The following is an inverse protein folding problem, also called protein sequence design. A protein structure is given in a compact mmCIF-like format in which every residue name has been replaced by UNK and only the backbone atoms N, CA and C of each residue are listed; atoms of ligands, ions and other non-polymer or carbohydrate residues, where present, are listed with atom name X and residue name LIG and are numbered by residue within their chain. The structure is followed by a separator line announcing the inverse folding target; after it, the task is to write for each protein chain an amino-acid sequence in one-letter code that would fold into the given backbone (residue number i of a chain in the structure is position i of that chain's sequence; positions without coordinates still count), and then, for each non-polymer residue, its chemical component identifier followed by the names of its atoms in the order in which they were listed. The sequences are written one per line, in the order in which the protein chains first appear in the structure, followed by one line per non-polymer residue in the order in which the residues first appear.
data_IF_957272097192
#
_entry.id   IF_957272097192
#
_cell.length_a   1.000
_cell.length_b   1.000
_cell.length_c   1.000
_cell.angle_alpha   90.00
_cell.angle_beta   90.00
_cell.angle_gamma   90.00
#
_symmetry.space_group_name_H-M   'P 1'
#
loop_
_entity.id
_entity.type
_entity.pdbx_description
1 polymer ?
#
# COMPACT_ATOMS: atom_id res chain seq x y z
N UNK A 1 -6.12 14.92 19.89
CA UNK A 1 -6.18 13.49 19.99
C UNK A 1 -7.62 13.33 19.61
N UNK A 2 -8.25 13.06 18.49
CA UNK A 2 -9.49 12.34 18.02
C UNK A 2 -9.48 11.08 18.37
N UNK A 3 -10.43 11.01 19.33
CA UNK A 3 -10.44 8.79 19.53
C UNK A 3 -11.00 8.34 18.19
N UNK A 4 -10.25 7.09 17.80
CA UNK A 4 -11.24 6.19 16.84
C UNK A 4 -12.16 5.65 17.48
N UNK A 5 -13.54 5.40 17.14
CA UNK A 5 -14.58 4.95 17.29
C UNK A 5 -15.07 3.89 16.99
N UNK A 6 -14.87 2.78 17.66
CA UNK A 6 -14.82 1.22 17.38
C UNK A 6 -16.36 1.00 17.00
N UNK A 7 -17.14 0.80 16.05
CA UNK A 7 -18.29 0.82 15.77
C UNK A 7 -18.92 -0.98 15.82
N UNK A 8 -20.05 -0.55 16.21
CA UNK A 8 -20.87 -1.86 16.34
C UNK A 8 -21.41 -2.39 14.98
N UNK A 9 -20.81 -3.44 14.14
CA UNK A 9 -21.47 -3.42 12.82
C UNK A 9 -22.32 -4.99 12.75
N UNK A 10 -22.85 -4.96 13.88
CA UNK A 10 -23.75 -6.31 13.92
C UNK A 10 -25.21 -6.28 13.77
N UNK A 11 -25.32 -5.25 13.47
CA UNK A 11 -27.47 -4.78 13.21
C UNK A 11 -26.95 -4.40 11.94
N UNK A 12 -25.55 -4.70 10.93
CA UNK A 12 -25.81 -3.81 9.89
C UNK A 12 -26.37 -5.58 8.86
N UNK A 13 -27.08 -5.83 8.05
CA UNK A 13 -27.73 -7.39 7.40
C UNK A 13 -26.92 -7.47 6.11
N UNK A 14 -26.38 -8.56 5.60
CA UNK A 14 -25.82 -8.62 4.24
C UNK A 14 -26.74 -8.19 3.20
N UNK A 15 -26.04 -8.17 2.17
CA UNK A 15 -26.68 -7.37 0.99
C UNK A 15 -26.16 -7.77 -0.16
N UNK A 16 -26.80 -8.21 -1.53
CA UNK A 16 -26.65 -8.70 -2.96
C UNK A 16 -25.57 -8.94 -3.39
N UNK A 17 -24.30 -7.61 -2.78
CA UNK A 17 -23.01 -8.37 -2.99
C UNK A 17 -22.05 -9.11 -2.42
N UNK A 18 -22.80 -9.97 -1.37
CA UNK A 18 -22.48 -10.66 -0.50
C UNK A 18 -21.57 -11.96 -1.10
N UNK A 19 -20.64 -12.28 -1.67
CA UNK A 19 -20.04 -13.46 -2.42
C UNK A 19 -19.40 -12.67 -3.93
N UNK A 20 -20.00 -11.95 -3.57
CA UNK A 20 -19.20 -11.04 -5.16
C UNK A 20 -17.88 -10.56 -4.86
N UNK A 21 -17.16 -10.08 -3.55
CA UNK A 21 -16.02 -9.98 -3.55
C UNK A 21 -14.91 -11.06 -3.19
N UNK A 22 -14.29 -10.70 -4.46
CA UNK A 22 -13.06 -11.62 -4.90
C UNK A 22 -11.69 -12.03 -3.64
N UNK A 23 -10.71 -12.29 -3.98
CA UNK A 23 -9.36 -12.12 -3.28
C UNK A 23 -9.48 -13.18 -1.59
N UNK A 24 -8.17 -13.94 -1.66
CA UNK A 24 -7.57 -14.70 -1.02
C UNK A 24 -7.49 -14.97 0.46
N UNK A 25 -7.28 -13.52 1.04
CA UNK A 25 -7.23 -13.51 2.41
C UNK A 25 -8.75 -12.94 3.16
N UNK A 26 -9.04 -13.98 4.53
CA UNK A 26 -9.86 -13.79 5.47
C UNK A 26 -11.12 -13.97 4.53
N UNK A 27 -12.44 -14.24 5.58
CA UNK A 27 -13.65 -14.60 4.79
C UNK A 27 -14.12 -12.91 4.79
N UNK A 28 -15.04 -13.18 3.67
CA UNK A 28 -15.80 -11.54 3.60
C UNK A 28 -16.99 -11.49 3.44
N UNK A 29 -18.17 -10.42 3.89
CA UNK A 29 -19.41 -10.18 3.74
C UNK A 29 -19.61 -8.68 3.03
N UNK A 30 -20.66 -8.49 2.22
CA UNK A 30 -21.23 -7.51 1.84
C UNK A 30 -22.19 -7.01 2.82
N UNK A 31 -22.11 -5.80 3.14
CA UNK A 31 -23.43 -4.88 4.43
C UNK A 31 -23.67 -4.15 3.78
N UNK A 32 -24.65 -3.20 4.14
CA UNK A 32 -25.16 -2.04 3.19
C UNK A 32 -25.05 -0.87 5.06
N UNK A 33 -24.16 0.07 4.63
CA UNK A 33 -24.16 1.36 5.90
C UNK A 33 -25.11 2.27 5.42
N UNK A 34 -25.63 2.89 5.97
CA UNK A 34 -26.15 4.03 5.37
C UNK A 34 -26.84 4.48 3.72
N UNK A 35 -27.25 3.23 3.17
CA UNK A 35 -27.70 3.17 1.79
C UNK A 35 -26.69 2.80 0.81
N UNK A 36 -25.06 2.72 1.42
CA UNK A 36 -23.90 2.28 0.86
C UNK A 36 -23.48 1.10 0.90
N UNK A 37 -22.84 0.77 -0.07
CA UNK A 37 -22.26 -0.99 -0.31
C UNK A 37 -20.73 -1.06 0.37
N UNK A 38 -20.36 -1.66 1.51
CA UNK A 38 -19.37 -2.03 1.86
C UNK A 38 -18.82 -3.73 2.20
N UNK A 39 -17.71 -3.96 2.13
CA UNK A 39 -16.92 -4.91 1.99
C UNK A 39 -16.13 -5.20 3.46
N UNK A 40 -16.72 -5.69 4.63
CA UNK A 40 -16.68 -6.81 5.85
C UNK A 40 -15.33 -7.53 5.72
N UNK A 41 -14.00 -6.94 6.26
CA UNK A 41 -12.69 -8.34 5.68
C UNK A 41 -12.71 -8.73 6.98
N UNK A 42 -12.52 -10.17 7.46
CA UNK A 42 -12.48 -10.39 8.81
C UNK A 42 -11.19 -11.21 9.18
N UNK A 43 -10.78 -10.95 10.10
CA UNK A 43 -9.15 -11.07 10.46
C UNK A 43 -9.00 -13.21 10.18
N UNK A 44 -8.15 -13.35 9.36
CA UNK A 44 -7.51 -14.93 8.85
C UNK A 44 -6.90 -15.52 9.90
N UNK A 45 -7.55 -16.64 10.68
CA UNK A 45 -6.82 -17.74 11.35
C UNK A 45 -5.62 -17.98 10.83
N UNK A 46 -4.79 -17.55 11.92
CA UNK A 46 -3.19 -18.15 12.13
C UNK A 46 -3.06 -19.96 12.02
N UNK A 47 -4.32 -20.63 12.68
CA UNK A 47 -3.68 -22.36 12.63
C UNK A 47 -3.55 -22.39 11.39
N UNK A 48 -2.40 -23.59 11.84
CA UNK A 48 -1.78 -23.86 10.53
C UNK A 48 -0.67 -23.24 10.22
N UNK A 49 -0.30 -22.35 10.19
CA UNK A 49 0.68 -21.27 10.14
C UNK A 49 1.90 -21.59 11.27
N UNK A 50 3.06 -21.75 10.46
CA UNK A 50 4.34 -21.98 11.38
C UNK A 50 4.82 -20.45 12.08
N UNK A 51 5.33 -20.69 13.14
CA UNK A 51 6.01 -19.56 14.29
C UNK A 51 5.24 -19.35 15.26
N UNK A 52 5.72 -18.45 16.29
CA UNK A 52 4.86 -17.88 17.22
C UNK A 52 3.73 -16.64 16.67
N UNK A 53 2.50 -16.86 16.47
CA UNK A 53 1.17 -16.16 16.06
C UNK A 53 0.22 -16.14 17.18
N UNK A 54 -0.61 -15.27 16.96
CA UNK A 54 -2.19 -14.76 17.69
C UNK A 54 -3.11 -15.91 16.99
N UNK A 55 -3.77 -16.22 17.41
CA UNK A 55 -4.92 -17.22 17.22
C UNK A 55 -5.60 -16.50 15.54
N UNK A 56 -5.16 -15.42 15.50
CA UNK A 56 -6.02 -14.69 14.29
C UNK A 56 -4.74 -13.14 13.86
N UNK A 57 -4.79 -13.27 12.55
CA UNK A 57 -3.93 -11.90 12.48
C UNK A 57 -4.46 -10.29 12.36
N UNK A 58 -3.88 -9.49 12.28
CA UNK A 58 -4.16 -8.43 12.82
C UNK A 58 -4.78 -7.63 11.43
N UNK A 59 -5.02 -8.57 10.16
CA UNK A 59 -5.26 -7.50 8.99
C UNK A 59 -6.56 -6.34 9.20
N UNK A 60 -7.46 -6.79 9.78
CA UNK A 60 -8.69 -5.88 9.61
C UNK A 60 -7.44 -4.42 9.84
N UNK A 61 -7.28 -4.55 11.27
CA UNK A 61 -6.47 -2.86 11.89
C UNK A 61 -5.30 -2.96 10.78
N UNK A 62 -4.30 -3.84 10.10
CA UNK A 62 -3.51 -3.19 9.09
C UNK A 62 -4.48 -2.05 8.20
N UNK A 63 -5.29 -2.88 7.73
CA UNK A 63 -5.93 -2.20 6.73
C UNK A 63 -6.85 -0.98 6.63
N UNK A 64 -7.45 -0.91 8.22
CA UNK A 64 -7.71 0.73 8.45
C UNK A 64 -6.67 1.19 9.10
N UNK A 65 -5.63 1.15 9.67
CA UNK A 65 -4.64 1.89 9.75
C UNK A 65 -4.04 2.62 8.13
N UNK A 66 -3.66 1.41 7.37
CA UNK A 66 -2.71 1.83 6.29
C UNK A 66 -3.58 2.71 5.07
N UNK A 67 -5.27 2.52 5.50
CA UNK A 67 -5.81 3.52 4.39
C UNK A 67 -6.03 4.49 4.86
N UNK A 68 -6.36 4.85 6.24
CA UNK A 68 -6.47 6.35 7.04
C UNK A 68 -4.99 6.97 7.13
N UNK A 69 -3.63 6.57 6.58
CA UNK A 69 -2.65 6.94 6.27
C UNK A 69 -2.40 7.35 5.22
N UNK A 70 -2.85 6.40 4.02
CA UNK A 70 -3.14 7.49 2.68
C UNK A 70 -3.94 8.22 2.90
N UNK A 71 -5.49 8.39 3.17
CA UNK A 71 -6.12 9.33 2.95
C UNK A 71 -5.59 10.69 4.17
N UNK A 72 -4.78 10.59 4.91
CA UNK A 72 -3.69 11.43 5.49
C UNK A 72 -2.54 11.96 4.86
N UNK A 73 -2.54 11.76 3.96
CA UNK A 73 -1.16 11.96 2.78
C UNK A 73 -1.74 12.16 1.93
N UNK A 74 -3.26 12.46 1.54
CA UNK A 74 -3.78 13.19 0.30
C UNK A 74 -4.45 12.24 -0.61
N UNK A 75 -3.71 10.96 -0.56
CA UNK A 75 -4.02 9.95 -1.81
C UNK A 75 -5.14 9.49 -1.30
N UNK A 76 -6.03 9.45 -2.50
CA UNK A 76 -7.27 9.14 -3.09
C UNK A 76 -7.64 7.53 -2.68
N UNK A 77 -8.22 6.95 -1.75
CA UNK A 77 -8.42 5.60 -0.56
C UNK A 77 -9.61 5.46 -0.06
N UNK A 78 -9.70 3.91 -0.20
CA UNK A 78 -11.64 3.70 -0.56
C UNK A 78 -11.67 4.18 1.28
N UNK A 79 -12.78 4.52 1.52
CA UNK A 79 -13.04 4.73 2.92
C UNK A 79 -13.14 3.47 4.26
N UNK A 80 -12.89 3.31 5.09
CA UNK A 80 -12.51 2.30 6.12
C UNK A 80 -13.18 2.93 7.35
N UNK A 81 -13.67 1.37 8.26
CA UNK A 81 -14.57 1.55 9.28
C UNK A 81 -14.20 0.15 10.18
N UNK A 82 -13.43 0.89 11.58
CA UNK A 82 -12.81 -0.43 11.78
C UNK A 82 -14.23 -0.63 13.12
N UNK A 83 -14.30 -1.98 13.17
CA UNK A 83 -15.66 -2.27 14.23
C UNK A 83 -15.82 -3.24 14.67
N UNK A 84 -16.45 -4.14 15.42
CA UNK A 84 -16.93 -5.45 15.72
C UNK A 84 -18.55 -6.31 15.33
N UNK A 85 -17.56 -7.52 14.71
CA UNK A 85 -19.01 -8.10 14.09
C UNK A 85 -18.86 -9.50 14.32
N UNK A 86 -19.76 -10.31 15.10
CA UNK A 86 -19.28 -11.90 15.02
C UNK A 86 -18.16 -12.19 16.44
N UNK A 87 -17.92 -11.42 17.39
CA UNK A 87 -17.02 -10.84 18.49
C UNK A 87 -15.80 -11.22 17.66
N UNK A 88 -15.88 -10.70 16.44
CA UNK A 88 -14.57 -10.42 16.20
C UNK A 88 -14.14 -8.62 15.78
N UNK A 89 -12.95 -8.45 15.96
CA UNK A 89 -12.06 -7.15 15.26
C UNK A 89 -12.90 -7.05 13.78
N UNK A 90 -13.25 -6.48 12.84
CA UNK A 90 -13.21 -6.42 11.68
C UNK A 90 -13.32 -4.86 10.97
N UNK A 91 -12.67 -4.88 9.57
CA UNK A 91 -12.74 -3.60 9.13
C UNK A 91 -14.10 -3.57 7.88
N UNK A 92 -14.79 -2.99 8.16
CA UNK A 92 -15.73 -2.60 6.62
C UNK A 92 -15.10 -1.59 5.42
N UNK A 93 -14.66 -1.67 4.24
CA UNK A 93 -14.65 -0.98 3.34
C UNK A 93 -15.48 -0.25 2.72
N UNK A 94 -15.44 0.89 2.22
CA UNK A 94 -16.62 1.38 1.36
C UNK A 94 -16.09 0.53 -0.03
N UNK A 95 -17.50 -0.23 -0.45
CA UNK A 95 -17.42 -0.26 -1.78
C UNK A 95 -17.34 0.95 -2.96
N UNK A 96 -16.34 1.39 -3.61
CA UNK A 96 -15.93 2.54 -4.35
C UNK A 96 -16.72 2.39 -6.50
N UNK A 97 -17.14 0.82 -6.22
CA UNK A 97 -17.40 0.21 -7.62
C UNK A 97 -18.91 0.71 -7.88
N UNK A 98 -19.45 1.54 -8.78
CA UNK A 98 -20.95 1.94 -8.88
C UNK A 98 -21.70 0.89 -9.30
N UNK A 99 -21.00 -0.09 -10.24
CA UNK A 99 -21.35 -1.63 -10.81
C UNK A 99 -20.93 -2.19 -10.32
N UNK A 100 -20.98 -3.68 -10.15
CA UNK A 100 -19.90 -5.14 -10.18
C UNK A 100 -19.15 -5.35 -11.26
N UNK A 101 -17.65 -5.25 -11.23
CA UNK A 101 -17.15 -5.28 -12.03
C UNK A 101 -16.67 -4.14 -12.55
N UNK A 102 -16.64 -3.07 -12.06
CA UNK A 102 -15.85 -1.38 -12.62
C UNK A 102 -14.92 -1.34 -12.45
N UNK A 103 -14.19 -2.20 -11.50
CA UNK A 103 -12.39 -2.53 -11.30
C UNK A 103 -11.78 -3.49 -12.11
N UNK A 104 -10.83 -3.03 -12.29
CA UNK A 104 -9.66 -3.57 -13.82
C UNK A 104 -8.81 -4.03 -12.55
N UNK A 105 -8.67 -4.76 -11.95
CA UNK A 105 -7.18 -4.77 -11.32
C UNK A 105 -6.04 -5.38 -12.89
N UNK A 106 -4.68 -4.52 -12.01
CA UNK A 106 -3.90 -4.79 -12.93
C UNK A 106 -3.36 -6.11 -13.50
N UNK A 107 -3.18 -6.99 -12.99
CA UNK A 107 -3.02 -7.90 -13.13
C UNK A 107 -4.16 -8.28 -15.03
N UNK A 108 -5.34 -7.93 -14.75
CA UNK A 108 -6.43 -8.12 -15.49
C UNK A 108 -5.76 -7.49 -17.29
N UNK A 109 -5.35 -6.25 -16.35
CA UNK A 109 -5.13 -5.20 -17.88
C UNK A 109 -3.36 -5.80 -18.78
N UNK A 110 -2.68 -6.35 -17.81
CA UNK A 110 -1.42 -6.88 -18.19
C UNK A 110 -1.65 -8.13 -19.39
N UNK A 111 -2.60 -8.80 -19.58
CA UNK A 111 -3.25 -9.52 -20.27
C UNK A 111 -3.38 -9.22 -21.86
N UNK A 112 -3.71 -7.72 -21.87
CA UNK A 112 -3.59 -7.51 -23.26
C UNK A 112 -2.64 -7.42 -24.13
N UNK A 113 -2.81 -8.00 -25.51
CA UNK A 113 -2.15 -8.08 -26.64
C UNK A 113 -1.27 -6.87 -27.37
N UNK A 114 -0.54 -6.23 -27.48
CA UNK A 114 -0.72 -5.25 -28.35
C UNK A 114 1.20 -5.51 -28.94
N UNK A 115 1.34 -5.03 -30.36
CA UNK A 115 2.76 -5.87 -30.63
C UNK A 115 3.90 -4.76 -30.21
N UNK A 116 4.01 -3.51 -30.16
CA UNK A 116 5.10 -2.79 -29.71
C UNK A 116 4.90 -2.97 -28.06
N UNK A 117 4.26 -3.49 -27.28
CA UNK A 117 4.07 -3.60 -25.61
C UNK A 117 4.66 -5.17 -26.02
N UNK A 118 4.53 -6.36 -26.67
CA UNK A 118 5.51 -7.74 -26.86
C UNK A 118 6.64 -7.23 -26.78
N UNK A 119 7.04 -6.67 -27.94
CA UNK A 119 8.58 -6.09 -28.81
C UNK A 119 8.84 -5.92 -27.32
N UNK A 120 8.82 -4.93 -26.78
CA UNK A 120 9.29 -3.66 -25.66
C UNK A 120 9.52 -5.15 -24.21
N UNK A 121 8.70 -5.90 -24.03
CA UNK A 121 8.54 -7.10 -22.93
C UNK A 121 9.88 -7.71 -23.41
N UNK A 122 10.01 -8.53 -24.47
CA UNK A 122 10.77 -8.95 -25.47
C UNK A 122 12.22 -8.37 -24.51
N UNK A 123 12.48 -6.86 -24.98
CA UNK A 123 14.04 -6.46 -24.49
C UNK A 123 14.24 -6.51 -23.04
N UNK A 124 12.94 -6.86 -21.96
CA UNK A 124 13.44 -6.42 -20.89
C UNK A 124 13.79 -8.05 -20.01
N UNK A 125 13.38 -8.99 -21.14
CA UNK A 125 13.29 -10.12 -20.21
C UNK A 125 14.50 -10.79 -20.12
N UNK A 126 15.22 -10.34 -18.64
CA UNK A 126 16.21 -10.68 -17.96
C UNK A 126 15.77 -12.37 -17.22
N UNK A 127 16.15 -13.57 -17.35
CA UNK A 127 15.73 -14.78 -16.91
C UNK A 127 15.89 -15.11 -15.34
N UNK A 128 14.83 -14.85 -14.66
CA UNK A 128 14.20 -15.41 -13.63
C UNK A 128 12.91 -15.30 -13.37
N UNK A 129 12.11 -16.36 -13.18
CA UNK A 129 10.77 -16.26 -13.01
C UNK A 129 10.38 -16.68 -11.46
N UNK A 130 10.84 -16.08 -10.48
CA UNK A 130 10.04 -16.10 -9.37
C UNK A 130 8.96 -15.93 -9.46
N UNK A 131 7.75 -16.67 -8.46
CA UNK A 131 6.10 -16.93 -9.13
C UNK A 131 5.60 -15.83 -8.04
N UNK A 132 6.53 -15.30 -7.47
CA UNK A 132 6.25 -14.46 -6.27
C UNK A 132 6.37 -13.17 -6.05
N UNK A 133 7.15 -12.50 -7.03
CA UNK A 133 7.43 -11.26 -6.97
C UNK A 133 7.13 -10.71 -8.51
N UNK A 134 6.99 -9.37 -8.15
CA UNK A 134 6.60 -8.58 -9.20
C UNK A 134 8.10 -7.95 -10.22
N UNK A 135 8.03 -7.94 -11.63
CA UNK A 135 9.71 -7.18 -12.32
C UNK A 135 8.91 -6.28 -12.43
N UNK A 136 9.92 -4.80 -11.61
CA UNK A 136 9.80 -3.74 -11.78
C UNK A 136 9.71 -2.98 -13.19
N UNK A 137 10.74 -3.45 -14.00
CA UNK A 137 10.93 -3.23 -15.31
C UNK A 137 9.77 -3.40 -15.91
N UNK A 138 8.75 -4.74 -15.98
CA UNK A 138 8.16 -5.24 -16.69
C UNK A 138 6.86 -4.34 -16.65
N UNK A 139 6.86 -3.98 -15.09
CA UNK A 139 5.98 -2.80 -14.82
C UNK A 139 5.72 -1.51 -15.10
N UNK A 140 7.08 -0.96 -15.69
CA UNK A 140 7.18 0.49 -16.11
C UNK A 140 6.66 0.18 -17.70
N UNK A 141 7.20 -0.89 -18.54
CA UNK A 141 6.84 -1.23 -19.66
C UNK A 141 5.36 -1.28 -20.12
N UNK A 142 4.68 -1.67 -18.85
CA UNK A 142 3.19 -2.06 -19.06
C UNK A 142 2.47 -0.46 -18.42
N UNK A 143 3.24 0.04 -17.49
CA UNK A 143 2.40 1.39 -17.88
C UNK A 143 2.61 2.43 -18.65
N UNK A 144 3.83 2.43 -19.45
CA UNK A 144 3.80 3.69 -20.62
C UNK A 144 3.41 3.05 -22.06
N UNK A 145 3.17 1.28 -22.31
CA UNK A 145 2.93 1.40 -23.53
C UNK A 145 2.16 0.49 -23.66
N UNK A 146 1.00 -0.19 -22.29
CA UNK A 146 -0.39 -0.70 -22.61
C UNK A 146 -1.10 0.06 -22.64
N UNK A 147 -1.93 0.08 -24.08
CA UNK A 147 -2.67 0.43 -24.95
C UNK A 147 -4.21 1.47 -24.09
N UNK A 148 -4.27 0.77 -23.03
CA UNK A 148 -5.44 1.49 -21.97
C UNK A 148 -4.63 1.84 -20.71
N UNK A 149 -3.43 1.32 -20.21
CA UNK A 149 -3.04 2.06 -19.06
C UNK A 149 -1.98 3.55 -19.14
N UNK A 150 -1.49 4.02 -20.32
CA UNK A 150 -0.67 4.51 -21.11
C UNK A 150 -1.44 5.78 -21.37
N UNK A 151 -2.69 5.51 -21.36
CA UNK A 151 -4.31 6.73 -21.68
C UNK A 151 -4.18 7.64 -20.33
N UNK A 152 -4.08 6.43 -19.30
CA UNK A 152 -4.95 6.82 -17.68
C UNK A 152 -3.88 7.85 -17.65
N UNK A 153 -4.18 8.90 -17.00
CA UNK A 153 -3.87 10.48 -16.55
C UNK A 153 -3.03 9.98 -15.30
N UNK A 154 -2.17 10.34 -14.96
CA UNK A 154 -1.02 10.17 -13.61
C UNK A 154 -0.10 8.76 -13.11
N UNK A 155 -0.72 7.58 -13.90
CA UNK A 155 -0.72 6.18 -13.52
C UNK A 155 0.74 5.87 -12.93
N UNK A 156 1.85 6.64 -13.71
CA UNK A 156 2.74 6.63 -13.06
C UNK A 156 3.09 6.97 -11.76
N UNK A 157 2.68 8.28 -11.98
CA UNK A 157 2.36 9.46 -10.66
C UNK A 157 1.80 8.10 -9.42
N UNK A 158 0.85 7.28 -9.63
CA UNK A 158 0.19 7.17 -8.38
C UNK A 158 0.59 5.47 -8.36
N UNK A 159 1.44 5.04 -8.92
CA UNK A 159 2.71 3.88 -8.99
C UNK A 159 3.60 4.19 -8.13
N UNK A 160 4.16 5.16 -8.01
CA UNK A 160 5.32 5.47 -7.51
C UNK A 160 4.98 6.54 -6.10
N UNK A 161 3.60 6.92 -6.20
CA UNK A 161 2.93 7.29 -4.89
C UNK A 161 3.20 6.34 -3.68
N UNK A 162 2.10 5.01 -4.62
CA UNK A 162 1.77 3.77 -3.47
C UNK A 162 3.26 2.79 -3.33
N UNK A 163 4.33 3.21 -4.04
CA UNK A 163 5.75 2.21 -3.98
C UNK A 163 6.00 2.90 -2.71
N UNK A 164 6.04 4.39 -2.54
CA UNK A 164 6.92 4.82 -1.68
C UNK A 164 6.28 4.79 0.01
N UNK A 165 4.64 4.80 -0.29
CA UNK A 165 3.86 4.81 1.00
C UNK A 165 3.80 3.54 1.55
N UNK A 166 3.64 2.56 0.53
CA UNK A 166 3.96 1.20 1.25
C UNK A 166 5.09 1.01 1.33
N UNK A 167 6.35 1.43 1.29
CA UNK A 167 7.75 0.86 1.91
C UNK A 167 7.89 1.64 3.60
N UNK A 168 6.87 2.83 3.77
CA UNK A 168 6.47 3.42 4.74
C UNK A 168 6.11 2.29 5.84
N UNK A 169 4.74 2.16 5.23
CA UNK A 169 3.80 1.51 6.02
C UNK A 169 4.36 -0.36 6.04
N UNK A 170 4.90 -0.86 5.19
CA UNK A 170 5.39 -1.82 5.69
C UNK A 170 4.48 -3.26 4.09
N UNK A 171 4.01 -2.44 3.68
CA UNK A 171 3.07 -3.50 2.71
C UNK A 171 3.74 -3.82 1.53
N UNK A 172 3.92 -5.93 1.95
CA UNK A 172 4.97 -6.34 1.36
C UNK A 172 3.85 -7.27 0.10
N UNK A 173 3.21 -6.54 0.10
CA UNK A 173 1.79 -7.57 -0.68
C UNK A 173 0.75 -6.70 -2.04
N UNK A 174 1.32 -5.63 -2.34
CA UNK A 174 0.81 -4.69 -3.27
C UNK A 174 1.10 -5.29 -4.84
N UNK A 175 0.45 -6.63 -4.94
CA UNK A 175 0.46 -7.04 -6.02
C UNK A 175 -0.30 -6.56 -7.43
N UNK A 176 -0.44 -7.54 -8.35
CA UNK A 176 -1.01 -6.65 -9.46
C UNK A 176 -2.77 -6.27 -9.68
N UNK A 177 -3.25 -7.17 -8.25
CA UNK A 177 -4.73 -7.64 -7.56
C UNK A 177 -5.18 -6.61 -6.97
N UNK A 178 -4.16 -5.98 -6.45
CA UNK A 178 -4.47 -5.00 -4.72
C UNK A 178 -4.10 -3.46 -5.45
N UNK A 179 -4.51 -3.38 -6.94
CA UNK A 179 -4.75 -1.93 -7.40
C UNK A 179 -4.64 -2.17 -8.71
N UNK A 180 -5.99 -0.61 -9.13
CA UNK A 180 -5.87 -0.99 -10.36
C UNK A 180 -7.12 0.71 -10.98
N UNK A 181 -7.67 0.18 -11.61
CA UNK A 181 -8.66 1.22 -12.50
C UNK A 181 -10.34 1.14 -12.88
N UNK A 182 -11.03 1.85 -12.93
CA UNK A 182 -12.33 1.65 -12.36
C UNK A 182 -13.17 2.46 -13.83
N UNK A 183 -13.47 1.36 -14.66
CA UNK A 183 -13.81 1.66 -16.45
C UNK A 183 -15.67 2.11 -15.93
N UNK A 184 -15.94 2.98 -15.83
CA UNK A 184 -17.05 3.91 -15.64
C UNK A 184 -17.58 4.35 -17.31
N UNK A 185 -18.47 4.70 -17.67
CA UNK A 185 -19.59 5.11 -18.56
C UNK A 185 -18.25 5.31 -19.78
N UNK A 186 -17.62 4.26 -20.07
CA UNK A 186 -16.65 4.04 -21.05
C UNK A 186 -15.49 4.54 -21.40
N UNK A 187 -14.78 5.26 -19.45
CA UNK A 187 -13.76 5.72 -19.41
C UNK A 187 -13.14 4.85 -18.27
N UNK A 188 -11.58 5.09 -18.60
CA UNK A 188 -11.00 4.58 -17.11
C UNK A 188 -10.23 6.16 -16.49
N UNK A 189 -10.57 5.23 -15.33
CA UNK A 189 -9.91 6.13 -14.23
C UNK A 189 -9.16 5.36 -12.92
N UNK A 190 -8.47 6.05 -12.62
CA UNK A 190 -7.70 5.67 -11.22
C UNK A 190 -8.74 5.22 -10.59
N UNK A 191 -8.54 3.78 -9.38
CA UNK A 191 -9.09 3.45 -8.32
C UNK A 191 -8.72 3.85 -7.55
N UNK A 192 -9.86 4.18 -5.99
CA UNK A 192 -8.91 4.74 -5.26
C UNK A 192 -7.71 3.75 -4.77
N UNK A 193 -7.09 4.39 -3.38
CA UNK A 193 -5.93 2.63 -3.18
C UNK A 193 -6.78 1.71 -2.50
N UNK A 194 -6.66 0.19 -2.15
CA UNK A 194 -7.36 0.17 -1.34
C UNK A 194 -6.63 -1.53 -1.13
N UNK A 195 -6.77 -2.38 -0.37
CA UNK A 195 -6.32 -3.62 0.36
C UNK A 195 -4.76 -3.40 0.73
N UNK A 196 -5.11 -2.86 2.20
CA UNK A 196 -3.56 -2.16 2.53
C UNK A 196 -3.79 -3.67 4.03
N UNK A 197 -4.23 -3.96 3.87
CA UNK A 197 -4.58 -5.03 5.01
C UNK A 197 -2.85 -6.00 5.31
N UNK A 198 -2.07 -5.78 4.29
CA UNK A 198 -0.76 -6.86 4.68
C UNK A 198 0.45 -5.90 4.92
N UNK A 199 -0.24 -4.95 5.05
CA UNK A 199 0.74 -3.42 6.41
C UNK A 199 1.16 -4.22 7.64
N UNK A 200 2.12 -3.14 8.07
CA UNK A 200 2.78 -3.62 9.24
C UNK A 200 2.76 -4.59 9.94
N UNK A 201 3.33 -6.00 9.29
CA UNK A 201 3.49 -7.09 9.75
C UNK A 201 2.25 -7.68 10.32
N UNK A 202 1.38 -7.87 9.70
CA UNK A 202 0.04 -8.41 10.67
C UNK A 202 -0.01 -9.82 11.14
N UNK A 203 0.76 -10.34 10.42
CA UNK A 203 1.30 -11.59 10.98
C UNK A 203 1.95 -11.95 12.55
N UNK A 204 3.00 -10.82 12.82
CA UNK A 204 3.63 -10.52 14.43
C UNK A 204 2.59 -10.39 15.28
N UNK A 205 2.81 -11.19 16.41
CA UNK A 205 2.44 -11.15 17.24
C UNK A 205 2.73 -10.00 18.46
N UNK A 206 1.72 -9.75 19.48
CA UNK A 206 2.22 -8.23 20.57
C UNK A 206 3.69 -8.46 20.98
N UNK A 207 3.69 -9.85 21.67
CA UNK A 207 5.09 -10.52 22.32
C UNK A 207 6.36 -10.36 21.51
N UNK A 208 6.14 -10.31 20.22
CA UNK A 208 6.90 -10.60 19.60
C UNK A 208 7.47 -8.92 19.28
N UNK A 209 6.71 -8.27 19.20
CA UNK A 209 6.84 -6.72 19.07
C UNK A 209 7.30 -6.14 20.24
N UNK A 210 7.16 -6.33 21.10
CA UNK A 210 7.68 -6.26 22.44
C UNK A 210 9.52 -6.63 22.51
N UNK A 211 9.45 -7.93 22.33
CA UNK A 211 11.02 -8.55 22.16
C UNK A 211 11.26 -7.83 20.75
N UNK A 212 11.50 -6.61 19.93
CA UNK A 212 11.76 -6.05 19.24
C UNK A 212 11.87 -4.76 19.79
N UNK A 213 11.01 -4.15 20.44
CA UNK A 213 11.13 -2.58 20.99
C UNK A 213 12.01 -2.06 21.95
N UNK A 214 11.64 -3.47 22.52
CA UNK A 214 13.38 -3.57 24.12
C UNK A 214 14.57 -4.39 23.37
N UNK A 215 15.23 -3.96 21.74
CA UNK A 215 16.07 -4.56 21.48
C UNK A 215 16.43 -4.03 19.86
N UNK A 216 17.35 -2.76 20.36
CA UNK A 216 17.84 -1.91 19.06
C UNK A 216 18.37 -2.53 18.10
N UNK A 217 19.08 -3.72 18.08
CA UNK A 217 19.26 -4.87 16.93
C UNK A 217 18.06 -5.35 16.35
N UNK A 218 17.17 -5.61 17.23
CA UNK A 218 16.23 -6.21 16.30
C UNK A 218 15.09 -5.41 15.55
N UNK A 219 14.73 -4.32 16.25
CA UNK A 219 14.24 -2.96 15.94
C UNK A 219 15.12 -2.61 14.45
N UNK A 220 15.78 -2.29 14.54
CA UNK A 220 16.98 -1.94 13.17
C UNK A 220 16.82 -3.29 12.19
N UNK A 221 17.16 -4.31 12.38
CA UNK A 221 16.63 -5.56 11.30
C UNK A 221 14.91 -5.49 11.14
N UNK A 222 14.08 -5.64 12.10
CA UNK A 222 13.03 -5.36 11.33
C UNK A 222 13.14 -4.07 10.15
N UNK A 223 13.32 -2.73 10.55
CA UNK A 223 13.19 -1.79 9.56
C UNK A 223 14.26 -2.38 8.07
N UNK A 224 15.23 -2.75 8.19
CA UNK A 224 15.66 -3.27 7.51
C UNK A 224 15.49 -4.66 6.57
N UNK A 225 14.61 -5.40 7.19
CA UNK A 225 13.97 -6.63 6.32
C UNK A 225 12.50 -6.06 5.72
N UNK A 226 12.73 -4.72 5.61
CA UNK A 226 10.95 -4.02 5.03
C UNK A 226 11.23 -4.57 3.63
N UNK A 227 10.35 -5.38 2.96
CA UNK A 227 10.74 -5.48 1.86
C UNK A 227 9.10 -4.97 0.28
N UNK A 228 9.73 -4.36 -0.90
CA UNK A 228 8.65 -4.79 -1.65
C UNK A 228 8.15 -5.99 -2.32
N UNK A 229 6.93 -6.16 -2.63
CA UNK A 229 7.07 -6.78 -4.09
C UNK A 229 7.03 -7.20 -4.74
N UNK A 230 8.13 -6.03 -5.51
CA UNK A 230 8.69 -5.46 -6.42
C UNK A 230 10.15 -5.67 -6.48
N UNK A 231 10.04 -6.52 -7.56
CA UNK A 231 12.07 -7.00 -7.60
C UNK A 231 12.82 -5.83 -8.89
N UNK A 232 14.08 -5.27 -8.58
CA UNK A 232 14.99 -4.54 -9.79
C UNK A 232 15.69 -5.53 -9.81
N UNK A 233 16.35 -6.12 -11.12
CA UNK A 233 17.69 -6.88 -11.73
C UNK A 233 17.23 -7.71 -11.03
N UNK A 234 16.24 -8.21 -10.99
CA UNK A 234 16.36 -10.17 -10.50
C UNK A 234 16.21 -10.03 -9.14
N UNK A 235 16.19 -8.94 -8.16
CA UNK A 235 16.66 -8.70 -6.77
C UNK A 235 14.89 -8.36 -6.06
N UNK A 236 14.71 -8.39 -4.58
CA UNK A 236 13.49 -7.66 -4.37
C UNK A 236 13.67 -6.61 -3.64
N UNK A 237 13.28 -5.69 -3.61
CA UNK A 237 13.45 -4.38 -3.39
C UNK A 237 13.63 -4.48 -2.05
N UNK A 238 14.12 -4.41 -1.17
CA UNK A 238 14.49 -4.15 0.18
C UNK A 238 14.06 -2.16 0.73
N UNK A 239 13.48 -1.86 1.52
CA UNK A 239 13.19 -0.70 2.17
C UNK A 239 15.17 0.37 1.88
N UNK A 240 16.09 -0.28 1.65
CA UNK A 240 17.23 0.58 2.31
C UNK A 240 17.81 0.02 0.13
N UNK A 241 17.13 -0.54 -0.54
CA UNK A 241 17.50 0.02 -1.98
C UNK A 241 16.62 0.62 -2.97
N UNK A 242 15.96 1.16 -2.09
CA UNK A 242 14.61 2.31 -2.85
C UNK A 242 15.69 3.14 -3.84
N UNK A 243 17.05 3.62 -2.78
CA UNK A 243 17.96 4.86 -3.46
C UNK A 243 18.19 4.44 -4.12
N UNK A 244 18.51 3.26 -4.83
CA UNK A 244 18.81 2.77 -6.26
C UNK A 244 18.12 3.40 -7.49
N UNK A 245 16.56 3.45 -7.23
CA UNK A 245 16.01 3.26 -8.05
C UNK A 245 16.16 4.77 -8.94
N UNK A 246 16.25 4.54 -10.78
CA UNK A 246 16.53 5.84 -11.41
C UNK A 246 15.57 5.58 -12.53
N UNK A 247 14.44 6.83 -11.77
CA UNK A 247 13.50 6.72 -12.64
C UNK A 247 12.81 8.42 -12.37
N UNK A 248 12.97 8.84 -13.64
CA UNK A 248 12.34 10.73 -13.58
C UNK A 248 11.07 10.58 -12.89
N UNK A 249 10.14 9.83 -12.85
CA UNK A 249 8.78 9.97 -12.46
C UNK A 249 8.55 9.69 -11.42
N UNK A 250 9.59 8.99 -10.27
CA UNK A 250 9.77 8.36 -9.32
C UNK A 250 10.43 9.58 -8.44
N UNK A 251 11.91 10.44 -9.05
CA UNK A 251 11.96 11.35 -8.42
C UNK A 251 10.85 12.76 -8.48
N UNK A 252 10.36 12.84 -9.41
CA UNK A 252 9.69 13.69 -9.12
C UNK A 252 8.32 13.99 -8.26
N UNK A 253 7.83 12.13 -8.24
CA UNK A 253 7.11 11.90 -7.33
C UNK A 253 7.63 11.92 -5.61
N UNK A 254 8.91 11.15 -5.70
CA UNK A 254 9.46 11.73 -4.24
C UNK A 254 10.03 12.85 -3.71
N UNK A 255 10.14 13.57 -4.84
CA UNK A 255 10.10 15.51 -4.35
C UNK A 255 8.79 16.08 -3.93
N UNK A 256 7.79 15.03 -4.18
CA UNK A 256 6.44 16.02 -3.14
C UNK A 256 6.23 15.03 -2.46
N UNK A 257 6.20 14.04 -2.61
CA UNK A 257 5.41 12.95 -1.42
C UNK A 257 6.07 12.61 -0.01
N UNK A 258 7.23 12.68 -0.28
CA UNK A 258 8.04 12.52 0.92
C UNK A 258 7.94 13.44 1.75
N UNK A 259 8.21 15.00 1.21
CA UNK A 259 7.99 16.21 2.45
C UNK A 259 6.33 16.16 3.01
N UNK A 260 5.60 15.62 2.35
CA UNK A 260 4.05 15.83 2.57
C UNK A 260 4.10 14.14 3.98
N UNK A 261 4.80 13.58 3.64
CA UNK A 261 4.69 12.59 4.74
C UNK A 261 5.33 12.95 6.21
N UNK A 262 6.90 13.54 5.74
CA UNK A 262 7.29 14.08 6.77
C UNK A 262 6.24 15.43 7.66
N UNK A 263 5.81 16.15 6.94
CA UNK A 263 4.65 17.35 7.58
C UNK A 263 3.61 16.57 8.00
N UNK A 264 3.25 15.53 7.72
CA UNK A 264 2.28 14.50 8.21
C UNK A 264 2.49 13.67 9.47
N UNK A 265 4.10 13.23 9.17
CA UNK A 265 3.87 12.30 10.72
C UNK A 265 3.62 12.77 12.03
N UNK A 266 3.23 13.73 12.22
CA UNK A 266 2.53 14.38 13.38
C UNK A 266 1.17 14.24 13.28
N UNK A 267 0.41 14.14 12.34
CA UNK A 267 -0.91 13.39 11.99
C UNK A 267 -1.04 11.79 12.10
N UNK A 268 0.08 11.36 11.55
CA UNK A 268 -0.22 9.97 11.60
C UNK A 268 -0.01 9.41 13.10
N UNK A 269 1.01 10.37 13.88
CA UNK A 269 0.90 10.09 15.07
C UNK A 269 -0.03 9.88 16.19
N UNK A 270 -1.17 11.12 15.83
CA UNK A 270 -2.31 11.26 16.93
C UNK A 270 -3.46 10.64 16.25
N UNK A 271 -3.21 10.24 14.91
CA UNK A 271 -4.36 8.94 14.55
C UNK A 271 -4.32 7.76 14.96
N UNK A 272 -2.94 7.12 15.28
CA UNK A 272 -2.24 6.03 15.78
C UNK A 272 -2.57 6.05 17.37
N UNK A 273 -2.11 6.86 17.37
CA UNK A 273 -2.75 6.67 19.24
C UNK A 273 -4.09 7.16 19.57
N UNK A 274 -4.28 7.76 18.74
CA UNK A 274 -6.14 7.76 18.69
C UNK A 274 -7.09 5.78 19.29
N UNK A 275 -6.24 5.27 18.30
CA UNK A 275 -7.10 4.20 18.41
C UNK A 275 -6.70 2.90 20.19
N UNK A 276 -7.89 2.64 20.46
CA UNK A 276 -7.93 2.14 21.80
C UNK A 276 -7.60 0.58 21.73
N UNK A 277 -7.14 0.65 22.92
CA UNK A 277 -6.85 -0.50 22.79
C UNK A 277 -7.54 -2.10 23.23
N UNK A 278 -8.43 -1.98 23.67
CA UNK A 278 -9.20 -2.94 23.41
C UNK A 278 -10.85 -2.24 23.37
N UNK A 279 -12.17 -2.90 22.64
CA UNK A 279 -13.31 -2.88 22.89
C UNK A 279 -14.08 -3.81 23.20
N UNK A 280 -14.96 -3.36 24.37
CA UNK A 280 -15.61 -4.45 24.62
C UNK A 280 -15.16 -5.75 25.15
N UNK A 281 -13.95 -5.70 25.58
CA UNK A 281 -13.00 -6.94 25.49
C UNK A 281 -12.60 -7.34 24.31
N UNK A 282 -12.50 -7.00 23.01
CA UNK A 282 -11.74 -7.13 21.99
C UNK A 282 -10.68 -6.47 22.48
N UNK A 283 -9.37 -7.23 22.04
CA UNK A 283 -8.52 -6.75 21.84
C UNK A 283 -8.12 -5.82 20.31
N UNK A 284 -7.31 -4.67 20.13
CA UNK A 284 -7.73 -3.90 19.12
C UNK A 284 -6.12 -3.15 18.56
N UNK A 285 -5.90 -2.21 18.92
CA UNK A 285 -4.63 -2.42 19.24
C UNK A 285 -3.55 -2.04 20.58
N UNK A 286 -2.63 -2.63 21.16
CA UNK A 286 -1.94 -2.70 22.11
C UNK A 286 -1.04 -1.31 21.81
N UNK A 287 -0.62 -0.73 23.24
CA UNK A 287 0.29 0.50 23.13
C UNK A 287 1.65 0.46 22.41
N UNK A 288 2.24 -0.88 22.47
CA UNK A 288 3.61 -1.46 22.39
C UNK A 288 3.23 -1.26 20.30
N UNK A 289 2.52 -2.30 19.84
CA UNK A 289 2.32 -2.33 18.58
C UNK A 289 2.04 -0.86 17.65
N UNK A 290 1.05 -0.04 18.27
CA UNK A 290 1.22 1.10 17.77
C UNK A 290 2.68 2.01 18.12
N UNK A 291 3.28 2.10 19.04
CA UNK A 291 4.45 2.64 19.50
C UNK A 291 4.93 1.99 18.35
N UNK A 292 5.11 0.64 18.19
CA UNK A 292 6.10 -0.13 16.98
C UNK A 292 5.92 0.41 15.36
N UNK A 293 4.45 0.96 15.09
CA UNK A 293 4.07 1.06 13.85
C UNK A 293 4.73 2.13 13.39
N UNK A 294 4.85 3.66 14.77
CA UNK A 294 5.02 4.99 14.61
C UNK A 294 6.78 4.59 14.22
N UNK A 295 7.51 4.07 15.01
CA UNK A 295 9.02 3.96 15.35
C UNK A 295 9.70 3.68 13.98
N UNK A 296 9.23 2.31 13.54
CA UNK A 296 9.64 1.81 12.23
C UNK A 296 9.16 2.28 11.40
N UNK A 297 8.18 3.74 10.86
CA UNK A 297 7.50 4.73 10.04
C UNK A 297 8.67 5.61 10.21
N UNK A 298 8.92 6.15 10.84
CA UNK A 298 9.85 7.04 11.47
C UNK A 298 11.23 7.14 10.96
N UNK A 299 11.83 5.72 11.35
CA UNK A 299 12.80 5.31 11.37
C UNK A 299 13.37 5.08 9.78
N UNK A 300 12.35 4.46 9.07
CA UNK A 300 12.35 4.45 7.26
C UNK A 300 12.21 5.79 6.60
N UNK A 301 11.43 6.46 7.11
CA UNK A 301 11.55 8.04 6.66
C UNK A 301 12.71 8.62 6.89
N UNK A 302 13.51 8.30 7.62
CA UNK A 302 14.96 9.01 8.37
C UNK A 302 15.92 8.22 7.44
N UNK A 303 15.98 6.72 7.40
CA UNK A 303 16.92 6.07 6.97
C UNK A 303 16.66 5.83 5.36
N UNK A 304 15.80 6.17 4.62
CA UNK A 304 15.51 5.43 3.31
C UNK A 304 14.85 6.61 2.46
N UNK A 305 13.72 7.14 2.85
CA UNK A 305 13.17 8.03 2.12
C UNK A 305 13.46 9.70 2.09
N UNK A 306 14.26 10.02 3.22
CA UNK A 306 15.12 11.17 3.31
C UNK A 306 16.63 11.47 2.33
N UNK A 307 17.07 10.39 2.23
CA UNK A 307 17.88 9.82 1.35
C UNK A 307 17.50 10.07 0.19
N UNK A 308 16.38 9.22 -0.35
CA UNK A 308 15.53 9.61 -1.59
C UNK A 308 15.44 11.25 -1.85
N UNK A 309 14.81 11.81 -1.12
CA UNK A 309 14.64 12.92 -1.52
C UNK A 309 15.54 13.80 -1.64
N UNK A 310 16.87 13.79 -1.16
CA UNK A 310 18.20 14.56 -1.34
C UNK A 310 18.35 13.93 -2.99
N UNK A 311 18.25 13.03 -3.13
CA UNK A 311 18.93 12.26 -4.70
C UNK A 311 18.04 13.16 -5.62
N UNK A 312 16.64 12.58 -5.56
CA UNK A 312 15.85 13.42 -5.78
C UNK A 312 16.02 14.72 -6.76
N UNK A 313 15.69 15.56 -5.38
CA UNK A 313 16.37 16.97 -5.63
C UNK A 313 17.96 17.47 -6.28
N UNK A 314 18.34 16.44 -5.75
CA UNK A 314 20.26 16.88 -6.91
C UNK A 314 20.02 16.59 -8.49
N UNK A 315 18.97 15.72 -8.36
CA UNK A 315 18.72 15.51 -9.64
C UNK A 315 17.96 16.41 -10.60
N UNK A 316 17.21 17.46 -10.14
CA UNK A 316 16.43 18.78 -10.71
C UNK A 316 17.44 19.60 -10.82
N UNK A 317 18.36 19.47 -9.53
CA UNK A 317 19.40 20.76 -10.16
C UNK A 317 20.35 20.45 -11.16
N UNK A 318 20.79 19.30 -11.56
CA UNK A 318 21.73 18.68 -12.53
C UNK A 318 20.99 18.59 -14.01
N UNK A 319 19.89 18.34 -13.87
CA UNK A 319 18.88 18.55 -15.37
C UNK A 319 18.62 19.73 -15.73
N UNK A 320 18.64 20.71 -14.68
CA UNK A 320 17.80 21.96 -15.09
C UNK A 320 19.61 22.98 -15.47
N UNK A 321 20.41 22.77 -14.63
CA UNK A 321 22.00 23.05 -15.34
C UNK A 321 22.58 22.95 -16.42
N UNK A 322 22.10 21.90 -16.56
CA UNK A 322 22.52 21.24 -18.20
C UNK A 322 21.41 21.91 -19.08
N UNK A 323 20.62 22.05 -19.17
CA UNK A 323 19.52 22.55 -19.76
C UNK A 323 20.14 23.96 -20.25
N UNK A 324 20.17 24.82 -19.32
CA UNK A 324 20.59 26.21 -19.47
C UNK A 324 22.36 26.48 -20.14
N UNK A 325 22.96 25.23 -19.76
CA UNK A 325 24.08 25.18 -20.95
C UNK A 325 24.25 24.75 -21.95
N UNK A 326 22.99 24.37 -22.02
CA UNK A 326 22.87 24.25 -24.28
C UNK A 326 22.18 24.95 -24.56
N UNK A 327 21.43 25.47 -23.53
CA UNK A 327 20.56 26.58 -24.41
C UNK A 327 21.53 27.91 -24.81
N UNK A 328 22.75 27.98 -24.09
CA UNK A 328 23.87 28.89 -24.19
C UNK A 328 24.99 28.81 -25.42
N UNK A 329 25.24 27.35 -25.59
CA UNK A 329 26.37 26.69 -26.86
C UNK A 329 25.14 26.86 -28.18
N UNK A 330 23.79 26.55 -28.20
CA UNK A 330 23.19 27.28 -29.49
C UNK A 330 22.80 28.41 -30.06
N UNK A 331 23.45 29.36 -29.33
CA UNK A 331 23.51 31.00 -29.30
C UNK A 331 24.89 31.53 -30.17
#
# INVERSE_FOLDING_TARGET
MKKTVIQDLNPYIPNERNGTYGGKAGDKEGITINGEYWIVKYPKSTKGMRGTLDSYTTAPLSEYIGSNIYQILGIETHDTVLGIRNDKLVVACKDFCKSEGSLREIRTLKNIYNKELSEKLEETFSSTSSSHCIDLEDMMVHLKYNPILKEIPDIQTRFWEQFIVDMLINNNDRNNGNWGVLYENGEYRLAPVFDNGASFSNKTPDCKIIECLNDDFKLQQSVASSVSIYRNNGHQIHGKDIIQIKDETFYEVAAKIIPVIDEKMGEIFDFVQGIPEKQNGIAVCSKERGHFYLETMEMKLEQYLMPVLAVAKEHFIETKGNAIENDDIEK
#
